data_IF_970624895328
#
_entry.id   IF_970624895328
#
_cell.length_a   1.000
_cell.length_b   1.000
_cell.length_c   1.000
_cell.angle_alpha   90.00
_cell.angle_beta   90.00
_cell.angle_gamma   90.00
#
_symmetry.space_group_name_H-M   'P 1'
#
loop_
_entity.id
_entity.type
_entity.pdbx_description
1 polymer ?
#
# COMPACT_ATOMS: atom_id res chain seq x y z
N UNK A 1 -17.64 -1.15 30.09
CA UNK A 1 -18.09 -2.28 30.78
C UNK A 1 -17.48 -2.93 31.84
N UNK A 2 -16.56 -3.95 31.30
CA UNK A 2 -15.94 -4.49 31.99
C UNK A 2 -14.84 -3.75 33.17
N UNK A 3 -13.77 -2.52 32.66
CA UNK A 3 -12.78 -1.36 33.63
C UNK A 3 -14.49 -0.83 34.31
N UNK A 4 -15.15 -0.07 33.88
CA UNK A 4 -16.35 0.30 35.05
C UNK A 4 -16.66 -0.32 36.17
N UNK A 5 -17.23 -1.70 36.14
CA UNK A 5 -17.07 -2.33 36.96
C UNK A 5 -16.24 -3.07 38.11
N UNK A 6 -15.06 -3.18 37.33
CA UNK A 6 -13.60 -3.03 38.04
C UNK A 6 -13.88 -1.94 39.09
N UNK A 7 -13.45 -0.60 38.89
CA UNK A 7 -13.17 0.55 39.17
C UNK A 7 -14.50 0.98 40.36
N UNK A 8 -15.62 0.56 39.85
CA UNK A 8 -17.25 0.73 41.17
C UNK A 8 -16.72 -0.56 42.24
N UNK A 9 -15.96 -1.64 41.79
CA UNK A 9 -15.70 -2.57 43.24
C UNK A 9 -13.96 -2.06 43.77
N UNK A 10 -13.53 -1.15 43.27
CA UNK A 10 -12.43 -0.70 44.43
C UNK A 10 -11.32 -1.29 43.32
N UNK A 11 -11.21 -1.81 42.47
CA UNK A 11 -10.02 -2.15 41.73
C UNK A 11 -10.00 -1.09 40.69
N UNK A 12 -8.72 -0.63 40.63
CA UNK A 12 -8.26 0.25 39.82
C UNK A 12 -7.86 0.15 38.52
N UNK A 13 -8.48 0.19 37.67
CA UNK A 13 -8.32 -0.03 35.98
C UNK A 13 -8.31 1.34 35.31
N UNK A 14 -7.68 1.33 33.90
CA UNK A 14 -7.35 2.55 33.54
C UNK A 14 -7.88 2.40 32.03
N UNK A 15 -9.18 3.44 31.15
CA UNK A 15 -8.94 3.11 30.16
C UNK A 15 -7.65 4.11 28.97
N UNK A 16 -7.41 3.43 28.23
CA UNK A 16 -5.84 3.19 27.20
C UNK A 16 -6.36 4.04 26.13
N UNK A 17 -7.50 4.29 25.87
CA UNK A 17 -8.05 4.90 24.66
C UNK A 17 -8.81 3.86 23.40
N UNK A 18 -9.19 4.59 22.29
CA UNK A 18 -9.92 3.38 21.20
C UNK A 18 -8.78 3.54 20.36
N UNK A 19 -8.31 2.70 19.83
CA UNK A 19 -8.06 2.62 18.01
C UNK A 19 -8.96 2.73 17.01
N UNK A 20 -10.32 2.08 16.89
CA UNK A 20 -11.18 2.20 16.44
C UNK A 20 -11.19 1.37 15.13
N UNK A 21 -10.69 -0.16 15.65
CA UNK A 21 -10.56 -0.98 14.92
C UNK A 21 -12.75 -1.54 14.71
N UNK A 22 -11.96 -1.69 12.81
CA UNK A 22 -13.84 -2.41 12.68
C UNK A 22 -13.51 -3.41 11.59
N UNK A 23 -14.16 -4.03 11.16
CA UNK A 23 -14.61 -4.89 10.04
C UNK A 23 -16.12 -4.76 9.64
N UNK A 24 -16.44 -5.03 8.11
CA UNK A 24 -17.22 -5.14 7.59
C UNK A 24 -17.36 -5.74 6.15
N UNK A 25 -18.59 -7.05 6.30
CA UNK A 25 -18.57 -7.77 4.92
C UNK A 25 -19.18 -7.13 3.98
N UNK A 26 -18.90 -6.63 2.46
CA UNK A 26 -19.35 -6.09 1.22
C UNK A 26 -19.65 -6.91 0.65
N UNK A 27 -20.56 -7.72 0.28
CA UNK A 27 -20.97 -9.36 -0.49
C UNK A 27 -19.86 -10.51 -0.23
N UNK A 28 -19.25 -10.85 -1.03
CA UNK A 28 -17.90 -11.60 -1.05
C UNK A 28 -16.86 -10.69 -0.27
N UNK A 29 -16.58 -9.73 -0.34
CA UNK A 29 -15.61 -8.47 0.11
C UNK A 29 -15.55 -8.69 1.70
N UNK A 30 -14.65 -8.11 2.20
CA UNK A 30 -14.41 -8.34 3.80
C UNK A 30 -13.25 -6.80 3.41
N UNK A 31 -13.74 -6.17 4.27
CA UNK A 31 -13.86 -4.07 4.68
C UNK A 31 -13.16 -4.35 6.04
N UNK A 32 -12.00 -3.93 6.68
CA UNK A 32 -11.09 -3.53 7.70
C UNK A 32 -10.63 -2.23 7.81
N UNK A 33 -10.54 -1.57 8.63
CA UNK A 33 -9.37 -0.85 9.05
C UNK A 33 -9.86 -0.63 10.62
N UNK A 34 -8.33 -0.17 11.53
CA UNK A 34 -8.02 0.15 12.36
C UNK A 34 -7.02 1.71 13.17
N UNK A 35 -7.25 2.59 13.20
CA UNK A 35 -6.35 3.76 13.59
C UNK A 35 -7.23 5.05 12.43
N UNK A 36 -5.77 5.72 12.18
CA UNK A 36 -6.40 7.07 11.57
C UNK A 36 -6.37 7.03 10.22
N UNK A 37 -7.29 7.36 9.22
CA UNK A 37 -7.41 7.33 7.81
C UNK A 37 -7.07 8.56 7.48
N UNK A 38 -6.34 8.81 6.22
CA UNK A 38 -5.75 10.39 5.36
C UNK A 38 -6.30 11.57 5.65
N UNK A 39 -8.21 11.49 5.83
CA UNK A 39 -8.58 12.36 5.66
C UNK A 39 -8.64 13.36 7.63
N UNK A 40 -8.91 12.10 8.62
CA UNK A 40 -8.96 12.86 9.69
C UNK A 40 -7.09 12.84 10.11
N UNK A 41 -6.24 12.54 9.63
CA UNK A 41 -4.82 13.19 9.78
C UNK A 41 -4.45 14.46 9.24
N UNK A 42 -5.19 15.04 7.95
CA UNK A 42 -5.20 16.05 6.97
C UNK A 42 -5.47 16.85 8.09
N UNK A 43 -7.24 17.13 8.56
CA UNK A 43 -8.00 17.69 8.52
C UNK A 43 -7.11 18.00 10.37
N UNK A 44 -5.85 17.19 11.45
CA UNK A 44 -5.41 17.58 12.35
C UNK A 44 -4.19 17.75 12.12
N UNK A 45 -3.76 18.16 10.70
CA UNK A 45 -2.03 18.64 10.90
C UNK A 45 -1.49 17.14 10.75
N UNK A 46 -1.20 16.27 11.00
CA UNK A 46 -0.76 15.29 11.31
C UNK A 46 0.62 14.95 10.53
N UNK A 47 1.37 15.05 9.89
CA UNK A 47 2.09 14.43 9.54
C UNK A 47 2.25 12.63 8.72
N UNK A 48 2.02 12.64 7.42
CA UNK A 48 2.17 11.12 7.35
C UNK A 48 2.50 10.96 5.99
N UNK A 49 3.01 9.43 6.00
CA UNK A 49 3.39 9.14 4.43
C UNK A 49 2.10 7.73 4.69
N UNK A 50 2.04 7.15 2.91
CA UNK A 50 1.63 5.97 2.95
C UNK A 50 2.14 4.87 1.69
N UNK A 51 1.46 3.71 2.11
CA UNK A 51 2.03 3.32 1.08
C UNK A 51 0.93 2.00 0.56
N UNK A 52 0.69 1.52 -0.51
CA UNK A 52 -0.06 0.54 -1.07
C UNK A 52 0.21 -0.87 -1.16
N UNK A 53 0.08 -1.92 -0.59
CA UNK A 53 0.47 -3.80 -1.31
C UNK A 53 -0.45 -4.59 -1.93
N UNK A 54 -0.12 -4.80 -2.42
CA UNK A 54 -1.44 -6.40 -3.46
C UNK A 54 -0.65 -7.51 -2.59
N UNK A 55 -1.28 -8.29 -2.02
CA UNK A 55 -0.55 -9.22 -1.82
C UNK A 55 -1.94 -10.88 -2.20
N UNK A 56 -1.52 -12.20 -1.95
CA UNK A 56 -2.42 -13.08 -1.59
C UNK A 56 -2.91 -13.17 -0.14
N UNK A 57 -3.66 -13.98 -0.55
CA UNK A 57 -3.96 -14.64 1.24
C UNK A 57 -2.94 -15.39 2.03
N UNK A 58 -2.93 -16.39 0.59
CA UNK A 58 -1.68 -17.59 1.31
C UNK A 58 -0.75 -17.30 0.12
N UNK A 59 0.06 -19.17 -0.06
CA UNK A 59 0.72 -19.20 -0.89
C UNK A 59 0.11 -19.50 -2.20
N UNK A 60 0.47 -18.70 -3.29
CA UNK A 60 0.04 -18.74 -4.58
C UNK A 60 0.13 -19.91 -5.62
N UNK A 61 0.96 -21.05 -4.85
CA UNK A 61 0.52 -22.35 -5.45
C UNK A 61 -0.30 -23.00 -5.07
N UNK A 62 -0.66 -22.67 -3.96
CA UNK A 62 -1.80 -23.58 -3.35
C UNK A 62 -3.42 -23.30 -3.92
N UNK A 63 -4.02 -24.62 -3.69
CA UNK A 63 -5.60 -23.69 -4.81
C UNK A 63 -5.90 -22.41 -3.42
N UNK A 64 -6.88 -21.39 -4.45
CA UNK A 64 -7.97 -20.22 -3.95
C UNK A 64 -6.94 -19.13 -2.89
N UNK A 65 -5.53 -19.04 -3.64
CA UNK A 65 -5.19 -18.08 -2.99
C UNK A 65 -5.77 -16.76 -3.81
N UNK A 66 -6.16 -15.87 -2.79
CA UNK A 66 -7.41 -14.73 -2.80
C UNK A 66 -6.47 -13.26 -2.74
N UNK A 67 -6.61 -12.22 -3.31
CA UNK A 67 -6.15 -11.01 -3.60
C UNK A 67 -6.76 -10.63 -2.58
N UNK A 68 -5.76 -9.61 -1.62
CA UNK A 68 -5.78 -8.58 -0.73
C UNK A 68 -5.09 -7.27 -0.87
N UNK A 69 -5.51 -6.38 -0.39
CA UNK A 69 -5.00 -4.76 -0.72
C UNK A 69 -5.07 -4.10 1.05
N UNK A 70 -3.63 -3.78 0.68
CA UNK A 70 -3.07 -3.10 2.05
C UNK A 70 -2.93 -1.35 2.13
N UNK A 71 -3.59 -0.93 2.78
CA UNK A 71 -2.76 0.58 2.87
C UNK A 71 -2.47 0.96 3.94
N UNK A 72 -1.40 0.73 4.07
CA UNK A 72 -0.76 1.35 5.54
C UNK A 72 -0.20 2.94 5.41
N UNK A 73 -0.67 3.60 6.99
CA UNK A 73 -0.66 4.75 7.01
C UNK A 73 0.51 5.06 8.25
N UNK A 74 1.85 5.85 7.81
CA UNK A 74 3.06 5.73 8.82
C UNK A 74 2.96 7.29 9.27
N UNK A 75 4.44 7.49 10.32
CA UNK A 75 4.70 8.69 10.27
C UNK A 75 5.94 8.88 9.55
N UNK A 76 6.17 9.97 9.09
CA UNK A 76 7.82 10.22 8.51
C UNK A 76 8.71 10.12 8.58
N UNK A 77 8.36 9.94 10.30
CA UNK A 77 10.54 10.18 11.32
C UNK A 77 10.24 8.78 11.43
N UNK A 78 10.01 8.32 12.26
CA UNK A 78 9.87 7.09 12.48
C UNK A 78 8.89 6.50 12.83
N UNK A 79 8.20 6.37 11.82
CA UNK A 79 7.79 5.10 10.87
C UNK A 79 6.70 4.64 11.96
N UNK A 80 6.32 5.42 13.00
CA UNK A 80 5.13 4.93 13.92
C UNK A 80 3.63 4.53 13.05
N UNK A 81 2.86 3.80 13.29
CA UNK A 81 1.61 2.86 12.47
C UNK A 81 0.62 3.92 12.75
N UNK A 82 0.43 5.05 11.75
CA UNK A 82 -1.01 5.81 12.12
C UNK A 82 -2.18 5.15 12.11
N UNK A 83 -2.35 4.77 11.19
CA UNK A 83 -3.61 3.30 10.59
C UNK A 83 -3.41 2.78 9.63
N UNK A 84 -4.28 1.64 9.54
CA UNK A 84 -4.78 0.54 8.38
C UNK A 84 -5.60 0.55 7.51
N UNK A 85 -5.72 0.42 6.15
CA UNK A 85 -7.03 -0.02 6.10
C UNK A 85 -6.71 -1.37 4.70
N UNK A 86 -7.54 -2.21 4.89
CA UNK A 86 -7.43 -3.47 4.27
C UNK A 86 -9.10 -3.96 3.48
N UNK A 87 -8.71 -4.29 2.35
CA UNK A 87 -9.80 -5.06 1.42
C UNK A 87 -9.61 -6.02 0.98
N UNK A 88 -10.36 -7.43 0.16
CA UNK A 88 -9.47 -8.24 0.09
C UNK A 88 -11.09 -9.80 -0.08
N UNK A 89 -10.97 -10.87 -0.20
CA UNK A 89 -11.73 -11.99 -0.01
C UNK A 89 -11.62 -12.77 0.62
N UNK A 90 -10.49 -13.11 1.47
CA UNK A 90 -10.14 -14.01 2.34
C UNK A 90 -8.87 -13.27 3.43
N UNK A 91 -8.92 -13.71 4.65
CA UNK A 91 -7.62 -13.20 5.70
C UNK A 91 -7.48 -11.75 5.53
N UNK A 92 -8.43 -10.83 5.42
CA UNK A 92 -8.55 -9.36 6.03
C UNK A 92 -8.74 -9.51 7.15
N UNK A 93 -9.59 -10.14 8.34
CA UNK A 93 -9.81 -10.44 9.61
C UNK A 93 -8.32 -10.83 10.28
N UNK A 94 -7.86 -11.60 9.86
CA UNK A 94 -6.29 -11.61 10.29
C UNK A 94 -5.04 -10.54 10.65
N UNK A 95 -5.17 -10.33 9.19
CA UNK A 95 -4.24 -9.24 9.13
C UNK A 95 -4.72 -7.68 9.52
N UNK A 96 -5.69 -7.77 9.41
CA UNK A 96 -6.03 -5.90 10.20
C UNK A 96 -6.03 -6.43 12.05
N UNK A 97 -6.50 -7.79 12.60
CA UNK A 97 -6.15 -8.24 13.92
C UNK A 97 -4.43 -8.02 14.31
N UNK A 98 -3.77 -8.24 13.59
CA UNK A 98 -2.35 -8.22 13.65
C UNK A 98 -2.11 -7.36 13.89
N UNK A 99 -2.48 -6.08 12.65
CA UNK A 99 -1.64 -4.86 12.81
C UNK A 99 -2.79 -4.02 13.92
N UNK A 100 -3.68 -4.23 14.27
CA UNK A 100 -4.25 -3.63 15.28
C UNK A 100 -3.68 -3.53 16.81
N UNK A 101 -2.82 -5.37 16.66
CA UNK A 101 -1.90 -5.45 17.88
C UNK A 101 -0.87 -4.68 18.03
N UNK A 102 -0.43 -4.94 16.52
CA UNK A 102 1.08 -4.05 16.51
C UNK A 102 1.15 -2.23 17.03
N UNK A 103 -0.27 -1.79 16.32
CA UNK A 103 -0.07 -0.49 16.62
C UNK A 103 -0.89 -0.11 18.31
N UNK A 104 -1.33 -0.85 19.09
CA UNK A 104 -1.83 -0.82 20.43
C UNK A 104 -0.41 -1.40 21.36
N UNK A 105 0.50 -2.18 20.47
CA UNK A 105 2.33 -2.40 21.38
C UNK A 105 3.09 -1.24 20.88
N UNK A 106 2.29 -0.36 20.34
CA UNK A 106 3.80 1.22 20.05
C UNK A 106 5.02 0.58 18.51
N UNK A 107 4.15 -0.53 18.01
CA UNK A 107 5.39 -0.83 17.16
C UNK A 107 5.38 -0.14 15.64
N UNK A 108 6.64 0.15 15.01
CA UNK A 108 6.65 0.77 14.16
C UNK A 108 6.79 -0.47 12.77
N UNK A 109 6.97 0.56 11.48
CA UNK A 109 6.90 -0.47 10.18
C UNK A 109 8.02 -1.30 10.01
N UNK A 110 9.12 -0.95 10.79
CA UNK A 110 10.35 -1.89 10.85
C UNK A 110 10.05 -3.09 11.67
N UNK A 111 9.21 -2.88 12.77
CA UNK A 111 8.75 -4.49 13.42
C UNK A 111 7.87 -4.82 12.81
N UNK A 112 6.99 -4.82 12.14
CA UNK A 112 6.29 -5.52 11.17
C UNK A 112 6.81 -6.16 10.07
N UNK A 113 8.25 -5.64 9.62
CA UNK A 113 9.32 -6.34 9.09
C UNK A 113 9.65 -7.85 9.38
N UNK A 114 10.04 -8.32 10.66
CA UNK A 114 10.35 -8.65 12.00
C UNK A 114 9.30 -9.40 12.74
N UNK A 115 7.53 -9.68 12.83
CA UNK A 115 7.14 -10.18 12.92
C UNK A 115 6.88 -11.88 12.37
N UNK A 116 7.53 -12.54 12.88
CA UNK A 116 7.27 -14.33 12.94
C UNK A 116 5.77 -14.46 13.07
N UNK A 117 5.18 -14.70 12.11
CA UNK A 117 3.68 -15.15 11.90
C UNK A 117 3.56 -16.55 11.74
N UNK A 118 2.00 -17.32 11.51
CA UNK A 118 2.46 -18.83 10.91
C UNK A 118 2.27 -18.71 9.68
N UNK A 119 3.17 -19.62 9.66
CA UNK A 119 2.94 -20.21 7.63
C UNK A 119 2.94 -21.62 7.33
N UNK A 120 2.07 -22.04 6.89
CA UNK A 120 2.02 -23.02 5.96
C UNK A 120 1.19 -22.08 4.87
N UNK A 121 1.54 -23.94 3.65
CA UNK A 121 0.59 -22.86 2.32
C UNK A 121 -0.81 -22.44 2.19
N UNK A 122 -1.48 -23.16 2.65
CA UNK A 122 -3.19 -22.83 2.86
C UNK A 122 -3.28 -21.50 4.11
N UNK A 123 -2.65 -21.22 4.73
CA UNK A 123 -2.58 -20.38 5.81
C UNK A 123 -1.90 -18.47 5.72
N UNK A 124 -1.00 -18.84 4.41
CA UNK A 124 0.11 -17.53 4.72
C UNK A 124 1.25 -17.90 3.57
N UNK A 125 2.12 -17.20 3.59
CA UNK A 125 3.37 -17.35 2.30
C UNK A 125 4.46 -16.65 3.22
N UNK A 126 5.55 -17.53 2.80
CA UNK A 126 6.82 -17.24 3.89
C UNK A 126 6.79 -15.82 4.05
N UNK A 127 6.91 -14.74 3.66
CA UNK A 127 6.31 -13.53 4.06
C UNK A 127 4.96 -13.21 4.10
N UNK A 128 4.23 -12.34 5.32
CA UNK A 128 2.91 -12.51 5.59
C UNK A 128 2.41 -11.28 4.85
N UNK A 129 1.67 -10.93 4.25
CA UNK A 129 0.78 -9.45 3.41
C UNK A 129 0.83 -8.20 4.32
N UNK A 130 1.54 -8.79 6.22
CA UNK A 130 1.94 -7.77 7.32
C UNK A 130 3.40 -7.29 7.00
N UNK A 131 4.05 -8.32 6.65
CA UNK A 131 5.64 -8.30 6.74
C UNK A 131 5.61 -7.21 5.12
N UNK A 132 5.63 -7.99 4.57
CA UNK A 132 5.21 -6.82 2.83
C UNK A 132 4.78 -5.42 2.90
N UNK A 133 3.86 -5.35 3.88
CA UNK A 133 3.24 -3.88 3.92
C UNK A 133 4.56 -2.76 5.03
N UNK A 134 5.24 -3.56 5.73
CA UNK A 134 6.47 -3.48 6.63
C UNK A 134 7.48 -3.42 5.91
N UNK A 135 7.55 -4.28 4.98
CA UNK A 135 8.89 -4.13 3.92
C UNK A 135 8.83 -2.63 2.99
N UNK A 136 7.69 -2.54 2.26
CA UNK A 136 7.24 -1.72 1.36
C UNK A 136 7.54 -0.17 1.91
N UNK A 137 6.37 0.30 2.83
CA UNK A 137 6.70 1.21 4.11
C UNK A 137 8.20 1.30 4.95
N UNK A 138 9.25 0.55 5.07
CA UNK A 138 10.46 0.58 5.27
C UNK A 138 11.63 1.24 4.49
N UNK A 139 11.51 0.73 2.78
CA UNK A 139 11.82 0.78 1.73
C UNK A 139 11.68 2.67 0.92
N UNK A 140 10.25 2.95 1.61
CA UNK A 140 10.46 4.20 1.85
C UNK A 140 10.60 5.50 2.61
N UNK A 141 10.75 4.83 3.87
CA UNK A 141 11.19 5.92 4.85
C UNK A 141 13.00 5.82 4.76
N UNK A 142 13.73 4.14 3.82
CA UNK A 142 15.54 4.55 4.27
C UNK A 142 15.48 4.97 2.78
N UNK A 143 14.82 5.71 1.72
CA UNK A 143 15.42 6.04 0.57
C UNK A 143 15.54 5.21 -0.31
N UNK A 144 14.93 3.99 -0.28
CA UNK A 144 15.61 2.99 -0.82
C UNK A 144 14.16 2.77 -2.28
N UNK A 145 13.27 3.09 -2.00
CA UNK A 145 11.93 3.18 -2.57
C UNK A 145 11.76 5.05 -2.72
N UNK A 146 11.91 6.06 -3.83
CA UNK A 146 10.93 6.86 -3.78
C UNK A 146 10.23 6.89 -4.29
N UNK A 147 8.57 7.25 -4.56
CA UNK A 147 7.59 6.93 -4.70
C UNK A 147 6.68 8.51 -4.97
N UNK A 148 5.74 8.15 -5.76
CA UNK A 148 4.79 8.77 -6.27
C UNK A 148 3.33 8.21 -6.09
N UNK A 149 1.85 8.97 -5.71
CA UNK A 149 0.83 8.66 -5.57
C UNK A 149 0.00 8.91 -6.65
N UNK A 150 -1.17 7.96 -6.94
CA UNK A 150 -2.05 7.88 -7.61
C UNK A 150 -2.61 9.28 -7.97
N UNK A 151 -2.85 10.04 -6.99
CA UNK A 151 -3.72 11.37 -7.47
C UNK A 151 -2.44 12.44 -7.77
N UNK A 152 -1.06 12.37 -7.66
CA UNK A 152 -0.37 13.21 -8.71
C UNK A 152 0.40 13.32 -10.32
N UNK A 153 -0.49 11.99 -10.24
CA UNK A 153 0.06 11.83 -11.99
C UNK A 153 -0.54 12.64 -13.26
N UNK A 154 -1.86 13.02 -12.83
CA UNK A 154 -2.38 14.24 -13.56
C UNK A 154 -1.73 15.40 -13.44
N UNK A 155 -0.85 15.62 -12.30
CA UNK A 155 0.21 16.85 -12.02
C UNK A 155 1.15 17.34 -12.60
N UNK A 156 1.00 16.25 -13.26
CA UNK A 156 3.05 15.55 -14.08
C UNK A 156 2.97 16.49 -15.39
N UNK A 157 4.12 17.31 -15.53
CA UNK A 157 4.66 18.03 -16.40
C UNK A 157 4.94 16.68 -17.75
N UNK A 158 4.38 16.59 -18.36
CA UNK A 158 4.46 15.40 -19.86
C UNK A 158 5.90 15.90 -20.35
N UNK A 159 6.14 17.21 -20.64
CA UNK A 159 7.18 17.36 -21.33
C UNK A 159 8.74 17.21 -20.14
N UNK A 160 8.75 17.18 -19.00
CA UNK A 160 9.32 17.18 -18.06
C UNK A 160 10.05 15.61 -17.73
N UNK A 161 8.69 15.06 -17.44
CA UNK A 161 8.50 13.70 -16.74
C UNK A 161 8.45 12.39 -17.80
N UNK A 162 8.89 11.33 -18.08
CA UNK A 162 8.52 9.91 -18.93
C UNK A 162 7.87 8.96 -17.60
N UNK A 163 6.51 8.02 -17.99
CA UNK A 163 6.42 7.06 -17.58
C UNK A 163 6.50 6.11 -18.50
N UNK A 164 7.24 5.22 -17.12
CA UNK A 164 7.98 3.56 -17.88
C UNK A 164 6.73 2.63 -17.17
N UNK A 165 6.02 1.69 -17.97
CA UNK A 165 4.82 0.70 -17.80
C UNK A 165 6.07 -0.77 -17.98
N UNK A 166 6.04 -1.09 -16.93
CA UNK A 166 7.19 -2.68 -16.84
C UNK A 166 6.47 -4.03 -16.90
N UNK A 167 5.43 -3.77 -16.95
CA UNK A 167 4.43 -4.84 -17.14
C UNK A 167 4.84 -5.70 -18.30
N UNK A 168 4.33 -6.74 -18.63
CA UNK A 168 4.03 -7.96 -19.86
C UNK A 168 3.52 -6.87 -20.80
N UNK A 169 3.25 -6.71 -22.47
CA UNK A 169 3.35 -6.54 -23.13
C UNK A 169 1.96 -6.95 -23.21
N UNK A 170 0.85 -8.02 -23.17
CA UNK A 170 0.27 -8.28 -22.84
C UNK A 170 -0.97 -7.91 -21.54
N UNK A 171 -0.09 -7.93 -20.93
CA UNK A 171 -1.18 -6.91 -19.50
C UNK A 171 -0.98 -5.44 -20.06
N UNK A 172 0.03 -4.65 -20.77
CA UNK A 172 -0.12 -3.37 -21.45
C UNK A 172 -1.18 -3.23 -22.10
N UNK A 173 -1.22 -4.16 -22.89
CA UNK A 173 -2.75 -3.77 -24.26
C UNK A 173 -3.90 -3.80 -23.70
N UNK A 174 -4.01 -4.44 -22.14
CA UNK A 174 -5.11 -4.54 -21.33
C UNK A 174 -5.54 -3.35 -20.94
N UNK A 175 -4.84 -2.14 -20.99
CA UNK A 175 -4.44 -0.99 -20.76
C UNK A 175 -3.46 -0.61 -19.60
N UNK A 176 -3.24 0.92 -20.06
CA UNK A 176 -2.25 1.73 -18.77
C UNK A 176 -2.50 2.92 -18.94
N UNK A 177 -1.45 4.03 -18.12
CA UNK A 177 -1.88 5.02 -17.96
C UNK A 177 -1.34 5.80 -19.36
N UNK A 178 -2.06 6.79 -19.66
CA UNK A 178 -2.14 7.74 -20.75
C UNK A 178 -0.55 8.22 -21.10
N UNK A 179 0.35 8.03 -22.00
CA UNK A 179 1.67 8.39 -22.48
C UNK A 179 2.85 7.48 -21.65
N UNK A 180 2.41 6.21 -21.37
CA UNK A 180 3.54 5.33 -20.61
C UNK A 180 4.04 4.32 -21.49
N UNK A 181 5.30 4.18 -21.81
CA UNK A 181 6.35 3.40 -22.45
C UNK A 181 6.16 1.95 -22.06
N UNK A 182 5.99 1.24 -22.85
CA UNK A 182 6.08 -0.21 -22.02
C UNK A 182 7.67 -0.42 -22.54
N UNK A 183 8.56 -1.19 -21.55
CA UNK A 183 9.17 -1.69 -20.91
C UNK A 183 9.28 -2.94 -19.89
N UNK A 184 9.04 -3.89 -20.48
CA UNK A 184 9.08 -5.13 -19.67
C UNK A 184 10.30 -5.18 -18.69
N UNK A 185 10.32 -5.59 -17.08
CA UNK A 185 11.18 -5.31 -16.60
C UNK A 185 12.42 -6.57 -16.77
N UNK A 186 12.16 -7.45 -17.56
CA UNK A 186 13.18 -8.27 -17.79
C UNK A 186 13.90 -7.99 -18.61
N UNK A 187 13.32 -7.02 -19.79
CA UNK A 187 14.08 -6.76 -20.85
C UNK A 187 14.91 -5.19 -20.53
N UNK A 188 14.43 -4.55 -19.59
CA UNK A 188 14.70 -3.34 -18.91
C UNK A 188 16.60 -2.75 -18.93
N UNK A 189 17.12 -4.30 -18.49
CA UNK A 189 18.60 -3.81 -18.67
C UNK A 189 19.50 -4.03 -19.90
N UNK A 190 18.20 -3.99 -20.96
CA UNK A 190 18.82 -4.56 -22.46
C UNK A 190 18.43 -3.32 -23.07
N UNK A 191 17.76 -2.82 -22.42
CA UNK A 191 17.01 -1.35 -23.05
C UNK A 191 16.97 -0.14 -22.41
N UNK A 192 18.38 0.07 -21.72
CA UNK A 192 18.84 1.35 -20.90
C UNK A 192 18.46 2.49 -21.81
N UNK A 193 19.04 2.48 -22.61
CA UNK A 193 19.01 3.54 -23.94
C UNK A 193 17.99 4.06 -24.23
N UNK A 194 16.50 3.51 -24.08
CA UNK A 194 15.74 4.29 -23.99
C UNK A 194 15.37 5.27 -23.34
N UNK A 195 15.68 4.85 -22.19
CA UNK A 195 15.22 6.25 -20.71
C UNK A 195 16.00 7.15 -20.78
N UNK A 196 14.99 8.15 -21.20
CA UNK A 196 15.94 9.85 -20.99
C UNK A 196 16.85 9.65 -19.51
N UNK A 197 17.74 10.02 -18.80
CA UNK A 197 18.45 10.56 -18.15
C UNK A 197 18.32 11.92 -17.33
N UNK A 198 17.81 12.73 -18.03
CA UNK A 198 17.83 14.16 -18.02
C UNK A 198 16.20 14.15 -17.38
N UNK A 199 15.60 13.41 -17.29
CA UNK A 199 14.17 13.95 -17.36
C UNK A 199 13.56 12.72 -15.87
N UNK A 200 12.68 13.41 -15.12
CA UNK A 200 11.80 12.59 -14.10
C UNK A 200 11.51 11.13 -14.73
N UNK A 201 11.68 10.16 -14.12
CA UNK A 201 11.17 8.81 -14.26
C UNK A 201 10.12 7.81 -13.48
N UNK A 202 8.71 7.97 -14.24
CA UNK A 202 7.82 7.74 -13.08
C UNK A 202 7.94 6.17 -13.80
N UNK A 203 8.12 5.05 -13.04
CA UNK A 203 7.51 3.54 -13.23
C UNK A 203 6.72 3.00 -12.48
N UNK A 204 5.74 2.50 -12.89
CA UNK A 204 5.11 1.06 -12.52
C UNK A 204 4.74 0.31 -13.02
N UNK A 205 4.26 -1.07 -12.25
CA UNK A 205 3.70 -2.09 -12.89
C UNK A 205 2.45 -2.32 -12.59
N UNK A 206 1.70 -3.44 -12.59
CA UNK A 206 0.28 -3.82 -11.72
C UNK A 206 0.23 -3.59 -10.33
N UNK A 207 1.22 -4.06 -9.18
CA UNK A 207 1.33 -3.89 -8.38
C UNK A 207 2.05 -2.95 -7.61
N UNK A 208 3.77 -2.38 -8.12
CA UNK A 208 4.37 -1.80 -7.24
C UNK A 208 6.05 -2.64 -7.25
N UNK A 209 5.28 -3.70 -7.34
CA UNK A 209 6.34 -4.97 -6.86
C UNK A 209 7.91 -4.87 -7.89
N UNK A 210 7.54 -4.85 -9.46
CA UNK A 210 8.53 -5.28 -10.38
C UNK A 210 8.66 -3.40 -10.61
N UNK A 211 8.18 -2.67 -10.60
CA UNK A 211 8.56 -1.46 -10.82
C UNK A 211 9.17 -0.74 -9.51
N UNK A 212 9.24 -1.43 -8.35
CA UNK A 212 10.18 -1.30 -7.19
C UNK A 212 11.71 -1.71 -7.98
N UNK A 213 12.03 -2.82 -8.23
CA UNK A 213 12.96 -3.63 -8.72
C UNK A 213 13.17 -2.85 -10.17
N UNK A 214 12.80 -2.24 -10.64
CA UNK A 214 12.78 -1.28 -12.10
C UNK A 214 13.55 -0.03 -11.26
N UNK A 215 13.10 0.19 -10.49
CA UNK A 215 13.69 1.91 -10.05
C UNK A 215 15.16 1.80 -9.33
N UNK A 216 15.27 0.03 -8.49
CA UNK A 216 16.37 0.03 -8.06
C UNK A 216 17.89 -0.40 -9.03
N UNK A 217 17.26 -0.67 -10.31
CA UNK A 217 18.13 -0.81 -11.59
C UNK A 217 18.71 0.31 -12.20
N UNK A 218 17.68 0.97 -12.06
CA UNK A 218 17.71 2.19 -12.88
C UNK A 218 18.82 3.52 -11.70
N UNK A 219 18.12 3.48 -10.34
CA UNK A 219 19.40 4.17 -9.51
C UNK A 219 20.48 3.55 -9.59
N UNK A 220 20.53 2.27 -9.45
CA UNK A 220 22.47 1.23 -10.01
C UNK A 220 23.11 1.67 -10.88
N UNK A 221 22.20 2.75 -12.25
CA UNK A 221 23.01 2.78 -13.65
C UNK A 221 22.70 4.55 -13.51
N UNK A 222 22.98 5.18 -12.27
CA UNK A 222 23.06 6.73 -12.14
C UNK A 222 21.98 7.28 -12.27
N UNK A 223 20.26 6.89 -12.88
CA UNK A 223 19.40 8.11 -13.07
C UNK A 223 19.01 8.07 -11.48
N UNK A 224 18.97 9.43 -11.65
CA UNK A 224 18.55 10.15 -10.24
C UNK A 224 17.34 10.66 -9.69
N UNK A 225 16.20 10.67 -10.94
CA UNK A 225 15.41 10.99 -10.44
C UNK A 225 14.17 9.97 -10.86
N UNK A 226 14.05 8.87 -10.08
CA UNK A 226 13.30 7.97 -10.41
C UNK A 226 12.33 7.93 -9.21
N UNK A 227 10.80 7.12 -9.46
CA UNK A 227 9.78 7.17 -8.48
C UNK A 227 9.14 6.22 -9.03
N UNK A 228 8.86 4.91 -8.21
CA UNK A 228 7.68 4.38 -8.24
C UNK A 228 6.29 4.56 -7.43
N UNK A 229 5.08 4.49 -9.05
CA UNK A 229 3.72 4.57 -8.22
C UNK A 229 3.84 3.49 -7.12
N UNK A 230 2.96 4.25 -6.52
CA UNK A 230 2.71 3.16 -4.92
C UNK A 230 1.53 2.78 -5.35
N UNK A 231 1.42 1.09 -5.11
CA UNK A 231 0.21 0.45 -5.17
C UNK A 231 0.26 0.08 -6.97
N UNK A 232 0.91 0.80 -7.50
CA UNK A 232 1.29 0.08 -8.97
C UNK A 232 0.01 0.84 -9.93
N UNK A 233 -0.59 0.22 -11.13
CA UNK A 233 -2.32 -0.06 -11.94
C UNK A 233 -2.98 -0.37 -10.96
N UNK A 234 -2.93 -1.18 -10.22
CA UNK A 234 -3.89 -1.99 -9.95
C UNK A 234 -4.54 -0.83 -8.58
N UNK A 235 -3.97 0.14 -7.64
CA UNK A 235 -4.20 0.97 -6.88
C UNK A 235 -4.57 2.67 -8.25
N UNK A 236 -3.88 2.61 -9.19
CA UNK A 236 -4.17 3.60 -9.72
C UNK A 236 -5.58 3.83 -10.36
N UNK A 237 -5.85 2.88 -11.25
CA UNK A 237 -6.59 2.37 -12.13
C UNK A 237 -8.39 2.78 -11.68
N UNK A 238 -8.82 2.01 -10.36
CA UNK A 238 -10.11 2.13 -9.40
C UNK A 238 -10.02 3.30 -9.06
N UNK A 239 -9.01 4.48 -8.72
CA UNK A 239 -8.58 5.80 -7.90
C UNK A 239 -9.20 6.19 -8.88
N UNK A 240 -8.65 6.49 -9.98
CA UNK A 240 -8.77 7.81 -11.08
C UNK A 240 -10.25 7.25 -12.05
N UNK A 241 -10.62 6.06 -11.77
CA UNK A 241 -12.01 6.07 -13.24
C UNK A 241 -13.08 6.73 -12.31
N UNK A 242 -13.89 7.59 -13.43
CA UNK A 242 -15.00 8.00 -13.05
C UNK A 242 -16.26 7.23 -12.64
N UNK A 243 -16.28 6.99 -11.22
CA UNK A 243 -17.15 6.09 -10.50
C UNK A 243 -19.08 6.83 -11.57
N UNK A 244 -19.77 5.35 -11.63
CA UNK A 244 -20.81 5.46 -12.52
C UNK A 244 -21.84 6.12 -11.40
N UNK A 245 -22.06 6.73 -10.49
CA UNK A 245 -22.76 6.91 -9.11
C UNK A 245 -22.55 8.54 -9.47
N UNK A 246 -22.54 9.32 -10.48
CA UNK A 246 -22.45 10.88 -10.45
C UNK A 246 -23.86 11.56 -9.96
N UNK A 247 -24.70 10.34 -9.48
CA UNK A 247 -26.13 10.86 -8.93
C UNK A 247 -26.66 11.09 -7.55
N UNK A 248 -25.00 10.47 -6.57
CA UNK A 248 -25.49 9.88 -5.37
C UNK A 248 -24.91 11.38 -4.58
N UNK A 249 -23.86 11.77 -4.97
CA UNK A 249 -23.21 12.77 -4.13
C UNK A 249 -24.09 14.35 -3.91
N UNK A 250 -25.19 14.62 -4.85
CA UNK A 250 -25.83 15.93 -4.80
C UNK A 250 -26.28 16.40 -3.21
N UNK A 251 -26.28 15.85 -1.88
CA UNK A 251 -26.61 16.05 -0.70
C UNK A 251 -25.44 16.50 -0.01
N UNK A 252 -24.85 17.45 0.08
CA UNK A 252 -23.74 18.73 0.43
C UNK A 252 -24.11 19.43 -0.68
N UNK A 253 -24.58 20.52 -0.77
CA UNK A 253 -24.13 22.05 -0.94
C UNK A 253 -25.16 22.88 -0.03
#
# INVERSE_FOLDING_TARGET
GRIAANNIYGIAEEYQGTQGTSILKVFDMTVAATGNNEKLLKRCNVPYEKSFTHSASHAGYYPEALPLSIKLIFSPDKGKILGVQIIGYDGVDKRIDVIATAIRAGMTVYDLEKLELAYAPPYSSAKDPVNIAGYVASNILKGDSVIIHWHDIDKLDREKTVMIDVRTPEEYSLGTIEGAKNIPVDKLRNRLSEIPQDREIIIFCQVGLRSYIACRILRQKGYKKVKNLSGGYKTYFPAVQKQSNIGIHDYEK
#
